data_IF_785217327478
#
_entry.id   IF_785217327478
#
_cell.length_a   1.000
_cell.length_b   1.000
_cell.length_c   1.000
_cell.angle_alpha   90.00
_cell.angle_beta   90.00
_cell.angle_gamma   90.00
#
_symmetry.space_group_name_H-M   'P 1'
#
loop_
_entity.id
_entity.type
_entity.pdbx_description
1 polymer ?
#
# COMPACT_ATOMS: atom_id res chain seq x y z
N UNK A 1 67.26 19.33 -29.31
CA UNK A 1 67.46 20.00 -27.70
C UNK A 1 66.24 19.47 -26.37
N UNK A 2 66.69 18.61 -25.57
CA UNK A 2 65.89 18.13 -24.86
C UNK A 2 65.94 18.92 -23.36
N UNK A 3 64.84 19.45 -22.82
CA UNK A 3 64.89 20.28 -21.74
C UNK A 3 62.89 19.08 -20.90
N UNK A 4 63.83 18.01 -19.85
CA UNK A 4 63.07 17.51 -19.33
C UNK A 4 62.35 18.47 -18.44
N UNK A 5 61.05 18.34 -17.87
CA UNK A 5 60.21 18.99 -16.54
C UNK A 5 59.74 18.17 -15.59
N UNK A 6 60.50 18.52 -14.20
CA UNK A 6 60.68 18.11 -12.94
C UNK A 6 59.22 17.76 -12.03
N UNK A 7 59.19 16.72 -12.06
CA UNK A 7 58.63 16.11 -10.70
C UNK A 7 58.43 17.33 -9.52
N UNK A 8 57.15 17.43 -9.16
CA UNK A 8 57.07 17.66 -8.06
C UNK A 8 55.49 17.12 -7.37
N UNK A 9 56.25 15.98 -6.89
CA UNK A 9 54.58 15.54 -6.29
C UNK A 9 54.79 15.83 -4.79
N UNK A 10 53.87 16.76 -4.66
CA UNK A 10 52.87 16.97 -3.06
C UNK A 10 52.14 16.04 -2.84
N UNK A 11 52.41 15.94 -1.34
CA UNK A 11 50.95 14.60 -0.31
C UNK A 11 49.67 15.65 -0.04
N UNK A 12 49.00 14.93 -0.96
CA UNK A 12 47.84 15.85 -0.06
C UNK A 12 46.68 14.91 0.92
N UNK A 13 47.18 15.38 2.13
CA UNK A 13 46.44 14.97 3.39
C UNK A 13 45.15 14.40 3.52
N UNK A 14 45.18 12.98 3.96
CA UNK A 14 43.83 12.71 3.81
C UNK A 14 43.03 13.30 5.48
N UNK A 15 42.38 14.16 5.07
CA UNK A 15 42.06 14.31 6.51
C UNK A 15 40.41 13.61 6.35
N UNK A 16 40.69 12.77 7.05
CA UNK A 16 39.27 11.86 7.32
C UNK A 16 37.86 12.94 7.76
N UNK A 17 37.23 12.88 6.54
CA UNK A 17 35.47 13.51 6.43
C UNK A 17 35.29 11.90 7.41
N UNK A 18 34.63 11.83 8.92
CA UNK A 18 33.49 11.27 9.40
C UNK A 18 32.48 11.76 8.87
N UNK A 19 31.96 11.36 7.69
CA UNK A 19 30.46 11.13 7.07
C UNK A 19 29.40 10.97 7.88
N UNK A 20 29.25 11.31 8.53
CA UNK A 20 27.67 10.72 9.31
C UNK A 20 27.04 10.13 8.37
N UNK A 21 26.69 9.11 7.86
CA UNK A 21 26.16 8.25 7.33
C UNK A 21 25.31 8.76 7.75
N UNK A 22 24.25 9.50 6.81
CA UNK A 22 22.79 9.40 7.47
C UNK A 22 22.11 8.59 6.68
N UNK A 23 21.49 7.86 7.69
CA UNK A 23 20.84 6.36 7.64
C UNK A 23 19.63 6.51 6.33
N UNK A 24 20.18 6.50 4.83
CA UNK A 24 19.07 6.17 4.06
C UNK A 24 17.79 5.87 4.82
N UNK A 25 16.68 6.78 4.97
CA UNK A 25 15.34 6.58 5.44
C UNK A 25 15.11 5.44 4.37
N UNK A 26 14.78 4.20 5.17
CA UNK A 26 14.13 3.10 4.14
C UNK A 26 12.95 4.22 3.45
N UNK A 27 12.96 3.64 2.06
CA UNK A 27 11.63 4.14 1.35
C UNK A 27 10.58 3.95 1.58
N UNK A 28 9.85 4.94 1.81
CA UNK A 28 8.15 4.67 2.12
C UNK A 28 7.51 3.50 1.74
N UNK A 29 7.53 2.99 3.12
CA UNK A 29 6.94 1.37 2.58
C UNK A 29 6.02 1.75 2.17
N UNK A 30 5.04 1.03 0.74
CA UNK A 30 4.38 1.37 -0.10
C UNK A 30 2.90 0.80 0.48
N UNK A 31 2.09 0.81 1.55
CA UNK A 31 1.07 0.52 2.57
C UNK A 31 0.12 0.15 1.33
N UNK A 32 -0.28 -1.13 0.78
CA UNK A 32 -1.57 -1.54 0.26
C UNK A 32 -2.14 -2.54 0.99
N UNK A 33 -3.64 -2.49 0.69
CA UNK A 33 -3.81 -3.86 1.69
C UNK A 33 -3.63 -5.51 1.56
N UNK A 34 -2.98 -5.69 0.40
CA UNK A 34 -2.26 -6.92 0.47
C UNK A 34 -1.17 -6.64 2.21
N UNK A 35 -0.20 -5.53 2.11
CA UNK A 35 0.47 -5.09 2.83
C UNK A 35 0.14 -5.34 4.41
N UNK A 36 -1.35 -4.36 4.43
CA UNK A 36 -2.33 -4.60 5.97
C UNK A 36 -2.13 -5.91 6.33
N UNK A 37 -2.85 -6.78 5.06
CA UNK A 37 -3.51 -8.25 5.47
C UNK A 37 -1.92 -8.60 5.95
N UNK A 38 -1.04 -8.93 4.89
CA UNK A 38 -0.18 -9.61 5.57
C UNK A 38 0.62 -9.15 6.86
N UNK A 39 0.70 -8.04 7.45
CA UNK A 39 0.39 -7.61 8.78
C UNK A 39 -0.36 -7.97 9.85
N UNK A 40 -1.00 -8.47 9.63
CA UNK A 40 -2.38 -9.12 10.46
C UNK A 40 -2.01 -10.36 10.61
N UNK A 41 -1.53 -11.20 9.74
CA UNK A 41 -0.93 -12.70 9.44
C UNK A 41 0.15 -12.75 10.07
N UNK A 42 0.97 -11.88 9.80
CA UNK A 42 1.64 -12.31 11.45
C UNK A 42 2.43 -11.69 12.58
N UNK A 43 1.08 -11.30 13.19
CA UNK A 43 0.39 -10.96 14.71
C UNK A 43 -0.09 -11.99 15.53
N UNK A 44 -0.67 -13.28 14.43
CA UNK A 44 -1.49 -14.31 14.56
C UNK A 44 -0.40 -15.56 15.25
N UNK A 45 -0.38 -15.88 16.07
CA UNK A 45 0.44 -16.78 16.83
C UNK A 45 -0.37 -18.48 15.87
N UNK A 46 0.54 -19.28 15.34
CA UNK A 46 0.03 -20.70 14.81
C UNK A 46 -0.74 -21.30 15.64
N UNK A 47 -1.75 -21.62 15.98
CA UNK A 47 -2.81 -22.36 16.82
C UNK A 47 -2.56 -24.08 16.72
N UNK A 48 -2.00 -23.98 18.11
CA UNK A 48 -0.94 -24.88 18.32
C UNK A 48 -1.80 -26.36 18.64
N UNK A 49 -1.57 -27.48 17.76
CA UNK A 49 -1.91 -28.88 18.12
C UNK A 49 -1.41 -29.29 19.38
N UNK A 50 -2.19 -30.31 19.88
CA UNK A 50 -2.10 -30.64 20.92
C UNK A 50 -1.61 -31.95 21.03
N UNK A 51 -0.89 -32.63 21.41
CA UNK A 51 -0.64 -33.21 22.90
C UNK A 51 0.61 -34.25 22.86
N UNK A 52 1.05 -35.14 23.50
CA UNK A 52 1.15 -35.15 25.05
C UNK A 52 2.09 -35.18 26.16
N UNK A 53 1.92 -35.20 27.10
CA UNK A 53 3.38 -34.75 28.27
C UNK A 53 3.99 -36.07 28.57
N UNK A 54 4.64 -36.31 29.28
CA UNK A 54 5.25 -37.15 31.01
C UNK A 54 5.68 -35.83 31.53
N UNK A 55 5.15 -36.67 33.02
CA UNK A 55 5.45 -36.22 34.03
C UNK A 55 6.87 -35.78 34.91
N UNK A 56 7.25 -35.22 35.87
CA UNK A 56 7.72 -35.35 37.38
C UNK A 56 8.04 -34.22 37.99
N UNK A 57 7.01 -34.35 39.22
CA UNK A 57 7.01 -32.97 40.48
C UNK A 57 8.53 -33.25 41.59
N UNK A 58 8.73 -32.71 42.49
CA UNK A 58 7.76 -31.85 43.33
C UNK A 58 9.17 -30.37 43.64
N UNK A 59 7.70 -29.69 43.89
CA UNK A 59 9.03 -28.25 44.76
C UNK A 59 9.50 -28.24 46.18
N UNK A 60 10.39 -27.49 46.76
CA UNK A 60 9.32 -26.30 47.51
C UNK A 60 9.50 -24.58 47.29
N UNK A 61 8.03 -24.41 47.69
CA UNK A 61 8.14 -22.76 47.78
C UNK A 61 8.82 -22.49 49.32
N UNK A 62 8.25 -21.54 50.04
CA UNK A 62 8.50 -19.67 49.78
C UNK A 62 8.98 -18.84 50.27
N UNK A 63 9.32 -17.82 49.27
CA UNK A 63 9.80 -16.36 50.02
C UNK A 63 9.13 -15.17 49.07
N UNK A 64 8.62 -14.47 49.90
CA UNK A 64 7.31 -13.49 50.15
C UNK A 64 8.43 -11.81 49.88
N UNK A 65 8.90 -11.46 48.29
CA UNK A 65 9.00 -10.29 47.98
C UNK A 65 8.23 -9.52 47.19
N UNK A 66 7.95 -8.29 47.80
CA UNK A 66 7.01 -7.13 48.21
C UNK A 66 6.74 -6.48 46.67
N UNK A 67 5.10 -6.44 46.57
CA UNK A 67 4.75 -5.60 45.59
C UNK A 67 5.10 -4.44 44.79
N UNK A 68 5.52 -4.29 43.79
CA UNK A 68 5.74 -2.64 44.26
C UNK A 68 3.85 -2.22 43.55
N UNK A 69 3.78 -1.31 43.67
CA UNK A 69 2.31 -0.93 43.59
C UNK A 69 1.97 -0.64 41.94
N UNK A 70 0.72 -1.00 41.38
CA UNK A 70 0.19 -0.68 40.05
C UNK A 70 0.07 0.54 39.84
N UNK A 71 0.89 0.92 38.59
CA UNK A 71 0.77 2.18 37.71
C UNK A 71 -0.62 2.07 37.75
N UNK A 72 -0.81 3.67 37.61
CA UNK A 72 -1.93 3.81 37.08
C UNK A 72 -2.07 3.52 35.74
N UNK A 73 -3.01 2.84 35.41
CA UNK A 73 -4.01 2.18 34.52
C UNK A 73 -3.97 3.47 33.06
N UNK A 74 -3.16 3.30 32.06
CA UNK A 74 -3.59 4.46 30.59
C UNK A 74 -5.17 4.00 30.84
N UNK A 75 -5.48 4.86 30.83
CA UNK A 75 -7.71 5.14 30.07
C UNK A 75 -7.04 4.20 28.89
N UNK A 76 -8.68 3.14 29.30
CA UNK A 76 -8.46 1.86 28.15
C UNK A 76 -9.13 2.42 27.51
N UNK A 77 -8.47 3.04 25.97
CA UNK A 77 -8.71 3.52 24.76
C UNK A 77 -9.72 3.02 24.22
N UNK A 78 -11.08 3.12 23.94
CA UNK A 78 -12.18 2.23 22.95
C UNK A 78 -11.09 1.49 22.10
N UNK A 79 -10.57 0.15 21.88
CA UNK A 79 -10.27 -0.78 21.21
C UNK A 79 -10.37 -0.26 19.23
N UNK A 80 -10.04 0.34 19.10
CA UNK A 80 -10.14 0.84 17.39
C UNK A 80 -10.21 -0.50 16.86
N UNK A 81 -10.75 -1.02 15.57
CA UNK A 81 -11.15 -2.29 15.45
C UNK A 81 -9.52 -1.90 14.24
N UNK A 82 -8.84 -1.73 13.92
CA UNK A 82 -8.09 -1.56 12.85
C UNK A 82 -8.04 -2.43 12.30
N UNK A 83 -7.55 -2.37 10.52
CA UNK A 83 -7.34 -1.36 10.27
C UNK A 83 -8.39 0.61 10.30
N UNK A 84 -8.04 1.08 10.62
CA UNK A 84 -8.44 2.74 10.13
C UNK A 84 -8.33 3.29 9.03
N UNK A 85 -9.14 3.78 7.83
CA UNK A 85 -8.91 4.26 6.74
C UNK A 85 -9.42 5.75 6.76
N UNK A 86 -8.91 6.68 6.52
CA UNK A 86 -9.44 8.58 6.50
C UNK A 86 -8.87 8.67 4.95
N UNK A 87 -10.26 9.14 4.76
CA UNK A 87 -10.40 9.76 3.62
C UNK A 87 -10.75 11.29 3.32
N UNK A 88 -9.98 12.15 3.21
CA UNK A 88 -9.81 13.67 3.44
C UNK A 88 -10.55 14.38 2.04
N UNK A 89 -11.15 13.40 1.40
CA UNK A 89 -11.95 14.21 0.02
C UNK A 89 -13.67 14.17 0.19
N UNK A 90 -14.22 15.01 -0.94
CA UNK A 90 -15.33 14.64 -0.99
C UNK A 90 -15.80 14.26 -2.26
N UNK A 91 -16.36 13.08 -2.45
CA UNK A 91 -17.19 12.65 -3.50
C UNK A 91 -17.71 13.30 -4.38
N UNK A 92 -18.55 13.71 -3.66
CA UNK A 92 -19.86 14.52 -4.74
C UNK A 92 -19.27 15.86 -5.26
N UNK A 93 -18.59 16.40 -4.31
CA UNK A 93 -17.69 17.69 -5.16
C UNK A 93 -17.06 17.41 -6.50
N UNK A 94 -16.23 16.62 -5.93
CA UNK A 94 -15.13 16.04 -6.81
C UNK A 94 -16.31 15.53 -8.31
N UNK A 95 -17.35 14.65 -7.94
CA UNK A 95 -17.79 14.24 -9.39
C UNK A 95 -18.52 14.81 -10.34
N UNK A 96 -18.92 17.05 -9.01
CA UNK A 96 -19.27 17.76 -9.97
C UNK A 96 -18.91 18.29 -10.68
N UNK A 97 -17.62 18.28 -10.11
CA UNK A 97 -16.47 18.84 -10.85
C UNK A 97 -15.30 18.67 -11.61
N UNK A 98 -15.46 17.18 -11.80
CA UNK A 98 -14.56 16.26 -12.88
C UNK A 98 -14.70 16.73 -14.52
N UNK A 99 -14.34 17.02 -15.17
CA UNK A 99 -13.95 17.39 -16.60
C UNK A 99 -13.61 16.00 -17.20
N UNK A 100 -14.83 15.05 -17.63
CA UNK A 100 -15.31 14.03 -18.74
C UNK A 100 -14.45 14.30 -19.81
N UNK A 101 -13.84 15.47 -20.24
CA UNK A 101 -13.59 15.52 -21.78
C UNK A 101 -11.77 15.57 -21.55
N UNK A 102 -11.64 16.05 -20.42
CA UNK A 102 -10.08 16.50 -20.65
C UNK A 102 -9.47 15.83 -19.20
N UNK A 103 -9.29 14.36 -19.15
CA UNK A 103 -8.41 13.53 -18.79
C UNK A 103 -7.09 13.37 -18.94
N UNK A 104 -6.09 13.90 -17.61
CA UNK A 104 -4.84 13.47 -17.68
C UNK A 104 -4.09 12.42 -18.20
N UNK A 105 -4.74 11.12 -17.51
CA UNK A 105 -3.89 9.96 -18.09
C UNK A 105 -5.66 8.78 -18.50
N UNK A 106 -5.06 8.60 -19.53
CA UNK A 106 -5.87 7.04 -19.91
C UNK A 106 -4.85 5.59 -19.75
N UNK A 107 -5.51 4.88 -19.01
CA UNK A 107 -4.67 3.33 -18.61
C UNK A 107 -5.96 2.21 -19.75
N UNK A 108 -6.11 1.52 -20.50
CA UNK A 108 -6.22 1.12 -21.54
C UNK A 108 -5.46 -0.16 -21.76
N UNK A 109 -5.14 -0.66 -23.20
CA UNK A 109 -4.13 -1.57 -23.36
C UNK A 109 -2.85 -1.73 -23.60
N UNK A 110 -2.35 -1.01 -22.92
CA UNK A 110 -0.85 -0.46 -23.46
C UNK A 110 -0.44 0.43 -22.26
N UNK A 111 0.81 -0.24 -21.67
CA UNK A 111 1.51 0.34 -20.33
C UNK A 111 0.82 -0.37 -19.50
N UNK A 112 0.01 -1.07 -18.78
CA UNK A 112 -1.24 -1.40 -17.84
C UNK A 112 -0.28 -0.97 -16.43
N UNK A 113 0.88 -2.68 -16.91
CA UNK A 113 1.15 -2.67 -15.45
C UNK A 113 2.69 -1.73 -15.29
N UNK A 114 3.34 -0.86 -16.46
CA UNK A 114 3.95 0.17 -16.25
C UNK A 114 3.34 1.04 -15.58
N UNK A 115 2.10 1.53 -15.95
CA UNK A 115 1.41 2.67 -15.30
C UNK A 115 0.64 2.40 -14.04
N UNK A 116 0.46 1.61 -12.98
CA UNK A 116 -0.03 0.96 -12.06
C UNK A 116 1.36 1.09 -10.96
N UNK A 117 2.47 0.37 -11.56
CA UNK A 117 4.03 0.39 -10.50
C UNK A 117 4.00 1.66 -10.73
N UNK A 118 3.61 2.35 -11.84
CA UNK A 118 4.58 4.05 -11.67
C UNK A 118 4.10 4.59 -10.37
N UNK A 119 2.28 4.80 -10.41
CA UNK A 119 1.63 4.99 -9.34
C UNK A 119 1.84 4.76 -8.23
N UNK A 120 2.19 3.55 -7.51
CA UNK A 120 2.53 3.03 -6.31
C UNK A 120 4.18 3.82 -6.24
N UNK A 121 5.08 3.71 -6.93
CA UNK A 121 6.40 4.44 -6.97
C UNK A 121 6.28 5.72 -6.88
N UNK A 122 5.68 6.52 -7.64
CA UNK A 122 6.08 7.87 -8.10
C UNK A 122 4.80 8.66 -7.40
N UNK A 123 4.17 8.17 -6.53
CA UNK A 123 2.76 8.88 -6.64
C UNK A 123 2.62 10.12 -6.19
N UNK A 124 3.29 10.77 -5.67
CA UNK A 124 3.35 12.59 -5.35
C UNK A 124 3.29 13.08 -6.75
N UNK A 125 3.85 12.39 -8.21
CA UNK A 125 3.61 13.10 -9.79
C UNK A 125 2.42 12.71 -10.30
N UNK A 126 1.82 12.02 -9.41
CA UNK A 126 -0.13 11.82 -10.15
C UNK A 126 -0.76 11.98 -8.98
N UNK A 127 -0.80 12.75 -7.64
CA UNK A 127 -1.64 12.92 -7.14
C UNK A 127 -2.75 13.95 -7.48
N UNK A 128 -3.73 13.96 -7.55
CA UNK A 128 -4.69 14.99 -8.15
C UNK A 128 -4.71 14.76 -9.51
N UNK A 129 -4.30 13.93 -10.27
CA UNK A 129 -4.74 13.38 -11.40
C UNK A 129 -6.14 12.87 -11.96
N UNK A 130 -6.66 13.51 -12.65
CA UNK A 130 -7.67 12.32 -13.32
C UNK A 130 -6.96 11.42 -14.03
N UNK A 131 -8.23 9.95 -13.73
CA UNK A 131 -7.48 8.80 -14.48
C UNK A 131 -8.71 8.16 -15.00
N UNK A 132 -8.65 8.00 -16.14
CA UNK A 132 -9.55 6.96 -16.85
C UNK A 132 -9.31 5.52 -17.11
N UNK A 133 -9.48 4.65 -16.33
CA UNK A 133 -8.80 2.63 -16.31
C UNK A 133 -9.86 1.75 -16.34
N UNK A 134 -9.66 1.07 -17.50
CA UNK A 134 -10.54 -0.11 -17.93
C UNK A 134 -9.84 -1.23 -17.55
N UNK A 135 -10.60 -2.30 -16.77
CA UNK A 135 -10.52 -3.67 -16.29
C UNK A 135 -11.61 -4.42 -16.18
N UNK A 136 -10.99 -5.56 -15.51
CA UNK A 136 -12.20 -6.24 -14.98
C UNK A 136 -12.26 -5.61 -13.74
N UNK A 137 -13.77 -5.68 -13.35
CA UNK A 137 -14.26 -5.62 -11.96
C UNK A 137 -13.81 -6.48 -11.17
N UNK A 138 -13.45 -6.60 -10.25
CA UNK A 138 -12.43 -6.92 -8.92
C UNK A 138 -12.66 -6.76 -7.58
N UNK A 139 -13.23 -7.81 -6.94
CA UNK A 139 -13.96 -7.31 -5.65
C UNK A 139 -13.17 -8.49 -4.17
N UNK A 140 -12.41 -8.10 -3.87
CA UNK A 140 -11.73 -8.77 -2.77
C UNK A 140 -11.69 -8.32 -1.60
N UNK A 141 -12.22 -9.37 -0.32
CA UNK A 141 -12.22 -9.20 1.06
C UNK A 141 -13.54 -7.40 1.30
N UNK A 142 -14.65 -7.36 0.11
CA UNK A 142 -15.29 -6.31 0.35
C UNK A 142 -14.71 -4.94 -0.47
N UNK A 143 -13.42 -4.71 -0.93
CA UNK A 143 -12.83 -3.85 -1.51
C UNK A 143 -12.76 -4.29 -3.18
N UNK A 144 -12.93 -2.84 -3.87
CA UNK A 144 -13.42 -3.37 -4.93
C UNK A 144 -11.90 -2.71 -6.04
N UNK A 145 -11.33 -3.16 -7.12
CA UNK A 145 -10.36 -3.07 -7.88
C UNK A 145 -10.49 -2.65 -9.29
N UNK A 146 -10.04 -2.22 -10.00
CA UNK A 146 -10.17 -2.36 -11.43
C UNK A 146 -8.82 -2.99 -12.12
N UNK A 147 -8.69 -3.91 -12.72
CA UNK A 147 -7.83 -4.88 -13.12
C UNK A 147 -7.22 -5.64 -13.69
N UNK A 148 -6.22 -6.06 -14.35
CA UNK A 148 -6.17 -6.90 -15.14
C UNK A 148 -5.30 -8.18 -14.80
N UNK A 149 -5.46 -9.34 -16.03
CA UNK A 149 -4.38 -10.75 -15.19
C UNK A 149 -2.97 -10.28 -15.44
N UNK A 150 -2.18 -10.59 -14.96
CA UNK A 150 -0.92 -10.34 -15.35
C UNK A 150 0.13 -11.32 -14.02
N UNK A 151 1.62 -10.87 -15.05
CA UNK A 151 2.13 -12.10 -14.50
C UNK A 151 2.89 -11.72 -13.16
N UNK A 152 2.73 -10.67 -12.76
CA UNK A 152 3.25 -10.43 -11.01
C UNK A 152 3.18 -8.64 -11.62
N UNK A 153 2.33 -8.72 -10.14
CA UNK A 153 2.43 -7.17 -9.36
C UNK A 153 2.79 -6.86 -8.14
N UNK A 154 3.68 -6.51 -7.57
CA UNK A 154 4.13 -6.56 -5.82
C UNK A 154 3.00 -6.09 -5.19
N UNK A 155 2.71 -4.93 -5.43
CA UNK A 155 1.83 -3.90 -4.77
C UNK A 155 0.25 -4.75 -5.03
N UNK A 156 -0.33 -5.17 -5.85
CA UNK A 156 -1.85 -5.94 -6.05
C UNK A 156 -2.31 -6.99 -5.61
N UNK A 157 -3.27 -7.03 -5.78
CA UNK A 157 -3.99 -8.31 -4.93
C UNK A 157 -3.96 -9.51 -5.77
N UNK A 158 -4.41 -10.92 -5.31
CA UNK A 158 -5.45 -11.57 -6.15
C UNK A 158 -4.67 -12.48 -7.50
N UNK A 159 -3.39 -12.05 -7.74
CA UNK A 159 -2.77 -12.39 -9.54
C UNK A 159 -3.18 -11.30 -10.52
N UNK A 160 -3.58 -10.22 -10.01
CA UNK A 160 -3.96 -9.41 -10.94
C UNK A 160 -2.67 -8.29 -11.10
N UNK A 161 -2.88 -7.33 -12.02
CA UNK A 161 -2.23 -5.81 -11.86
C UNK A 161 -3.25 -5.00 -12.07
N UNK A 162 -4.15 -4.13 -10.65
CA UNK A 162 -5.02 -3.73 -9.97
C UNK A 162 -4.31 -2.53 -9.36
N UNK A 163 -5.38 -1.68 -9.31
CA UNK A 163 -5.28 -0.62 -8.12
C UNK A 163 -7.11 -0.75 -7.70
N UNK A 164 -7.07 -0.07 -6.66
CA UNK A 164 -7.95 0.26 -5.64
C UNK A 164 -8.88 0.96 -5.80
N UNK A 165 -9.70 1.61 -6.59
CA UNK A 165 -10.92 2.41 -6.09
C UNK A 165 -12.29 2.46 -5.34
N UNK A 166 -12.25 3.78 -4.73
CA UNK A 166 -13.45 3.74 -3.62
C UNK A 166 -14.77 4.51 -4.25
N UNK A 167 -15.67 4.19 -4.12
CA UNK A 167 -16.81 4.41 -4.91
C UNK A 167 -18.17 4.68 -3.83
N UNK A 168 -19.14 5.41 -3.96
CA UNK A 168 -21.02 5.16 -3.55
C UNK A 168 -21.87 3.95 -4.66
N UNK A 169 -20.78 3.98 -6.06
CA UNK A 169 -21.87 3.15 -6.60
C UNK A 169 -22.58 1.88 -6.27
N UNK A 170 -23.84 1.26 -7.13
CA UNK A 170 -24.01 -0.05 -6.52
C UNK A 170 -23.59 -0.68 -7.77
N UNK A 171 -23.16 -1.58 -7.47
CA UNK A 171 -22.48 -2.19 -8.33
C UNK A 171 -23.69 -4.38 -8.38
N UNK A 172 -24.39 -4.00 -7.87
CA UNK A 172 -25.64 -4.86 -8.14
C UNK A 172 -25.08 -5.95 -9.37
N UNK A 173 -24.65 -6.95 -9.89
CA UNK A 173 -24.86 -7.24 -11.40
C UNK A 173 -23.57 -7.50 -11.96
N UNK A 174 -22.54 -6.56 -11.02
CA UNK A 174 -20.91 -6.72 -11.40
C UNK A 174 -20.22 -8.31 -11.14
N UNK A 175 -20.00 -8.84 -11.90
CA UNK A 175 -19.29 -10.28 -11.68
C UNK A 175 -17.61 -9.87 -11.73
N UNK A 176 -17.40 -10.57 -10.50
CA UNK A 176 -16.03 -10.65 -10.07
C UNK A 176 -15.03 -11.39 -11.11
N UNK A 177 -13.77 -10.23 -11.73
CA UNK A 177 -13.32 -10.89 -12.74
C UNK A 177 -13.45 -11.05 -13.79
N UNK A 178 -14.60 -10.90 -14.21
CA UNK A 178 -15.70 -10.89 -15.32
C UNK A 178 -16.17 -10.38 -15.68
N UNK A 179 -16.52 -9.47 -15.18
CA UNK A 179 -17.67 -7.88 -15.50
C UNK A 179 -16.21 -6.59 -16.18
N UNK A 180 -16.41 -6.27 -17.56
CA UNK A 180 -15.34 -4.75 -17.77
C UNK A 180 -15.65 -3.93 -17.71
N UNK A 181 -14.99 -2.92 -16.51
CA UNK A 181 -15.33 -0.98 -16.19
C UNK A 181 -14.68 -0.74 -17.00
N UNK A 182 -15.15 0.55 -16.94
CA UNK A 182 -14.08 1.81 -17.21
C UNK A 182 -14.48 2.76 -15.55
N UNK A 183 -13.25 3.01 -15.24
CA UNK A 183 -13.38 4.17 -13.98
C UNK A 183 -12.79 5.27 -14.39
N UNK A 184 -14.11 6.24 -14.48
CA UNK A 184 -13.56 7.23 -14.09
C UNK A 184 -13.37 7.86 -12.74
N UNK A 185 -11.67 8.29 -12.52
CA UNK A 185 -11.64 8.70 -11.13
C UNK A 185 -10.40 9.77 -11.05
N UNK A 186 -10.21 10.40 -9.78
CA UNK A 186 -9.22 11.43 -9.41
C UNK A 186 -8.15 10.00 -8.20
N UNK A 187 -6.76 10.07 -8.65
CA UNK A 187 -5.48 9.50 -7.82
C UNK A 187 -5.70 10.35 -6.35
N UNK A 188 -6.05 9.47 -5.43
CA UNK A 188 -5.88 10.29 -3.88
C UNK A 188 -5.02 9.69 -3.21
N UNK A 189 -4.54 10.13 -2.27
CA UNK A 189 -3.82 9.34 -0.80
C UNK A 189 -4.99 9.94 0.33
N UNK A 190 -5.33 8.74 0.96
CA UNK A 190 -5.61 8.62 2.25
C UNK A 190 -4.68 8.19 3.30
N UNK A 191 -5.33 8.05 4.15
CA UNK A 191 -4.47 8.06 5.73
C UNK A 191 -4.56 6.80 6.23
N UNK A 192 -4.08 5.62 6.31
CA UNK A 192 -4.18 4.16 7.02
C UNK A 192 -3.67 4.39 8.35
N UNK A 193 -4.81 3.93 9.73
CA UNK A 193 -4.17 3.59 10.64
C UNK A 193 -4.45 2.29 11.28
N UNK A 194 -3.12 1.54 11.71
CA UNK A 194 -2.79 0.33 11.12
C UNK A 194 -2.72 0.07 12.80
N UNK A 195 -2.70 1.20 13.93
CA UNK A 195 -2.59 1.14 15.40
C UNK A 195 -2.76 2.79 15.82
N UNK A 196 -2.73 2.75 17.26
CA UNK A 196 -2.92 4.38 17.76
C UNK A 196 -1.88 4.69 17.40
N UNK A 197 -0.91 4.25 16.94
CA UNK A 197 0.79 5.10 16.81
C UNK A 197 1.44 5.33 15.18
N UNK A 198 0.98 4.25 14.46
CA UNK A 198 1.29 3.86 13.34
C UNK A 198 0.18 4.35 12.43
N UNK A 199 0.67 5.24 11.58
CA UNK A 199 -0.07 5.34 10.09
C UNK A 199 0.71 5.30 9.13
N UNK A 200 0.03 5.60 7.84
CA UNK A 200 0.85 5.62 6.64
C UNK A 200 -0.11 5.70 5.32
N UNK A 201 0.25 6.09 4.42
CA UNK A 201 -0.40 6.39 3.06
C UNK A 201 -1.24 5.39 2.57
N UNK A 202 -2.39 5.92 1.79
CA UNK A 202 -3.20 4.66 0.82
C UNK A 202 -3.33 5.45 -0.02
N UNK A 203 -2.84 4.52 -1.40
CA UNK A 203 -3.05 5.17 -2.73
C UNK A 203 -4.31 4.48 -3.06
N UNK A 204 -5.46 5.05 -3.26
CA UNK A 204 -6.74 4.76 -3.96
C UNK A 204 -6.61 5.92 -5.37
N UNK A 205 -7.99 5.35 -6.54
CA UNK A 205 -8.95 6.05 -7.43
C UNK A 205 -10.08 6.39 -6.31
N UNK A 206 -10.03 7.75 -6.24
CA UNK A 206 -11.50 8.28 -6.02
C UNK A 206 -12.88 8.33 -7.35
N UNK A 207 -13.20 7.32 -7.61
CA UNK A 207 -13.99 6.90 -8.62
C UNK A 207 -15.26 7.80 -8.89
N UNK A 208 -15.32 8.78 -9.57
CA UNK A 208 -16.30 9.81 -9.43
C UNK A 208 -17.62 9.33 -10.67
N UNK A 209 -17.01 8.19 -11.02
CA UNK A 209 -17.89 6.87 -11.99
C UNK A 209 -17.27 6.11 -12.47
N UNK A 210 -18.02 4.72 -12.26
CA UNK A 210 -17.79 3.27 -12.86
C UNK A 210 -19.19 2.98 -13.81
N UNK A 211 -18.71 3.07 -15.11
CA UNK A 211 -19.35 2.35 -16.23
C UNK A 211 -19.31 0.40 -16.71
N UNK A 212 -20.00 -0.11 -16.15
CA UNK A 212 -20.20 -1.47 -17.47
C UNK A 212 -19.28 -1.10 -18.83
N UNK A 213 -18.58 -2.15 -19.18
CA UNK A 213 -18.43 -1.66 -21.13
C UNK A 213 -19.16 -2.67 -21.26
N UNK A 214 -19.40 -2.72 -22.86
CA UNK A 214 -19.89 -3.71 -23.65
C UNK A 214 -19.13 -4.82 -24.13
N UNK A 215 -17.62 -3.91 -24.42
CA UNK A 215 -16.53 -4.73 -25.14
C UNK A 215 -15.58 -5.06 -24.15
N UNK A 216 -14.69 -5.95 -24.00
CA UNK A 216 -13.78 -5.66 -22.89
C UNK A 216 -12.14 -5.11 -23.88
N UNK A 217 -11.57 -4.92 -23.02
CA UNK A 217 -10.28 -4.61 -23.44
C UNK A 217 -9.17 -6.01 -23.56
N UNK A 218 -7.45 -5.67 -23.59
CA UNK A 218 -7.24 -6.92 -23.36
C UNK A 218 -6.77 -7.37 -21.91
N UNK A 219 -7.31 -8.34 -21.44
CA UNK A 219 -7.91 -9.19 -20.18
C UNK A 219 -6.65 -9.72 -19.68
N UNK A 220 -5.38 -9.84 -20.15
CA UNK A 220 -4.48 -10.63 -20.28
C UNK A 220 -2.76 -9.38 -20.40
N UNK A 221 -2.26 -8.84 -19.51
CA UNK A 221 -0.75 -8.33 -19.58
C UNK A 221 -0.05 -9.32 -20.37
N UNK A 222 0.37 -8.45 -21.30
CA UNK A 222 2.05 -9.03 -22.07
C UNK A 222 2.98 -7.92 -22.58
N UNK A 223 3.00 -6.98 -21.83
CA UNK A 223 3.77 -5.85 -21.84
C UNK A 223 4.99 -5.92 -20.98
#
# INVERSE_FOLDING_TARGET
>A
MRKEIWLLCLPLLLLGGCGTQEKAQDPPQIITRKTVQEAKKAETPPEAKETPAPAETPEPAPQKEEQPAPKPAAPEGKKSKYPVFEYPYNLETDRQNFDYNNIDIVVGDKRYMTQINDWFMNFRDYKDKTVLIEGYFISINGHYFVGRNGPTCPYCTGGYVDFEFTSDGDFTGYEDGVTWIKVYGILREATVHLNDHLTAPFYHLEAVKVEKMDQPGIGTITD
#
